data_IF_842926478856
#
_entry.id   IF_842926478856
#
_cell.length_a   1.000
_cell.length_b   1.000
_cell.length_c   1.000
_cell.angle_alpha   90.00
_cell.angle_beta   90.00
_cell.angle_gamma   90.00
#
_symmetry.space_group_name_H-M   'P 1'
#
loop_
_entity.id
_entity.type
_entity.pdbx_description
1 polymer ?
#
# COMPACT_ATOMS: atom_id res chain seq x y z
N UNK A 1 16.15 -0.04 1.42
CA UNK A 1 15.33 0.71 0.46
C UNK A 1 15.28 2.35 0.00
N UNK A 2 15.80 3.01 -1.04
CA UNK A 2 15.50 4.62 -0.93
C UNK A 2 14.63 5.00 -1.34
N UNK A 3 13.85 5.43 -0.58
CA UNK A 3 12.52 6.57 -0.23
C UNK A 3 12.60 7.15 -1.10
N UNK A 4 11.78 7.74 -3.04
CA UNK A 4 11.28 9.02 -2.79
C UNK A 4 10.22 9.61 -2.86
N UNK A 5 9.63 10.52 -1.98
CA UNK A 5 8.46 11.26 -1.96
C UNK A 5 8.23 12.52 -2.83
N UNK A 6 7.05 11.67 -3.80
CA UNK A 6 6.50 13.05 -4.15
C UNK A 6 5.20 13.79 -4.45
N UNK A 7 5.42 14.59 -3.72
CA UNK A 7 3.99 15.13 -3.15
C UNK A 7 4.13 16.63 -2.46
N UNK A 8 2.81 17.43 -2.24
CA UNK A 8 3.16 18.54 -2.05
C UNK A 8 2.44 18.32 -0.39
N UNK A 9 2.72 18.93 0.73
CA UNK A 9 2.13 19.18 1.89
C UNK A 9 0.88 19.71 1.94
N UNK A 10 0.14 18.59 2.27
CA UNK A 10 -1.44 18.34 2.88
C UNK A 10 -2.26 18.69 3.80
N UNK A 11 -3.40 18.92 4.66
CA UNK A 11 -4.11 17.96 5.30
C UNK A 11 -5.27 17.28 5.24
N UNK A 12 -4.97 16.21 5.55
CA UNK A 12 -6.00 14.98 5.26
C UNK A 12 -6.61 14.51 6.52
N UNK A 13 -7.93 13.58 5.95
CA UNK A 13 -8.33 12.99 7.31
C UNK A 13 -7.27 12.00 8.25
N UNK A 14 -7.19 11.60 8.89
CA UNK A 14 -6.66 10.65 9.92
C UNK A 14 -6.46 9.20 9.41
N UNK A 15 -7.29 8.99 8.97
CA UNK A 15 -7.44 7.70 8.34
C UNK A 15 -7.24 7.42 6.50
N UNK A 16 -7.07 8.34 6.24
CA UNK A 16 -6.14 8.36 4.83
C UNK A 16 -4.53 8.24 5.00
N UNK A 17 -4.32 9.29 5.97
CA UNK A 17 -3.04 9.37 6.29
C UNK A 17 -2.45 7.77 7.33
N UNK A 18 -3.02 7.21 7.51
CA UNK A 18 -3.08 5.98 8.09
C UNK A 18 -3.03 4.93 7.31
N UNK A 19 -3.68 5.15 6.42
CA UNK A 19 -3.93 4.71 5.43
C UNK A 19 -2.59 4.32 4.59
N UNK A 20 -1.82 5.71 4.24
CA UNK A 20 -1.05 5.96 3.48
C UNK A 20 0.32 5.48 3.86
N UNK A 21 0.77 5.49 5.18
CA UNK A 21 1.61 5.16 6.05
C UNK A 21 2.05 3.45 6.19
N UNK A 22 0.19 3.28 6.23
CA UNK A 22 0.22 0.99 6.39
C UNK A 22 0.72 0.61 4.52
N UNK A 23 0.27 1.56 3.74
CA UNK A 23 0.53 1.15 2.54
C UNK A 23 1.75 1.47 2.13
N UNK A 24 2.84 2.49 2.69
CA UNK A 24 4.37 1.71 2.91
C UNK A 24 5.05 1.17 3.14
N UNK A 25 4.27 0.04 4.34
CA UNK A 25 4.65 -0.82 4.78
C UNK A 25 4.55 -2.09 4.06
N UNK A 26 3.13 -2.08 3.48
CA UNK A 26 3.30 -2.66 2.11
C UNK A 26 3.94 -2.86 0.99
N UNK A 27 3.98 -1.76 0.81
CA UNK A 27 5.41 -1.82 -0.66
C UNK A 27 6.55 -1.86 -0.56
N UNK A 28 6.81 -1.38 0.91
CA UNK A 28 8.57 -2.34 1.33
C UNK A 28 8.46 -3.70 1.36
N UNK A 29 7.51 -4.31 1.79
CA UNK A 29 7.53 -5.53 2.04
C UNK A 29 7.39 -6.49 0.74
N UNK A 30 7.60 -5.76 -0.36
CA UNK A 30 6.94 -6.09 -1.71
C UNK A 30 8.56 -5.97 -2.40
N UNK A 31 9.53 -5.44 -1.68
CA UNK A 31 10.82 -5.75 -2.21
C UNK A 31 11.83 -5.96 -0.99
N UNK A 32 12.07 -7.52 -0.95
CA UNK A 32 12.47 -8.10 0.02
C UNK A 32 13.92 -7.98 0.47
N UNK A 33 14.93 -7.74 -0.85
CA UNK A 33 15.72 -7.74 -1.24
C UNK A 33 16.62 -6.24 -1.16
N UNK A 34 15.44 -4.86 -1.15
CA UNK A 34 15.69 -3.61 -1.11
C UNK A 34 15.45 -3.32 -2.51
N UNK A 35 15.69 -2.30 -3.09
CA UNK A 35 15.66 -1.14 -4.06
C UNK A 35 14.70 0.15 -3.89
N UNK A 36 13.96 0.33 -4.60
CA UNK A 36 13.51 1.85 -4.43
C UNK A 36 12.15 1.77 -4.20
N UNK A 37 11.64 2.73 -3.26
CA UNK A 37 10.18 2.86 -3.06
C UNK A 37 9.58 4.71 -3.13
N UNK A 38 8.87 4.40 -4.34
CA UNK A 38 8.39 5.72 -5.17
C UNK A 38 6.95 6.01 -4.23
N UNK A 39 6.64 7.12 -3.49
CA UNK A 39 5.53 7.44 -3.15
C UNK A 39 4.77 8.97 -3.94
N UNK A 40 3.88 8.76 -4.66
CA UNK A 40 3.20 9.73 -5.02
C UNK A 40 1.74 9.97 -4.68
N UNK A 41 1.51 11.62 -4.47
CA UNK A 41 0.65 11.98 -3.88
C UNK A 41 0.12 13.39 -4.37
N UNK A 42 -1.23 12.90 -4.97
CA UNK A 42 -1.83 13.85 -6.02
C UNK A 42 -3.40 14.60 -5.65
N UNK A 43 -3.95 15.38 -6.24
CA UNK A 43 -5.56 15.45 -5.97
C UNK A 43 -5.28 15.70 -4.18
N UNK A 44 -4.75 16.23 -3.41
CA UNK A 44 -4.51 15.66 -1.82
C UNK A 44 -6.06 16.95 -1.22
N UNK A 45 -6.29 18.11 -2.03
CA UNK A 45 -7.29 18.92 -1.95
C UNK A 45 -8.36 18.66 -1.96
N UNK A 46 -8.78 17.78 -3.15
CA UNK A 46 -10.05 17.51 -3.38
C UNK A 46 -10.02 15.48 -3.69
N UNK A 47 -9.82 15.24 -4.17
CA UNK A 47 -10.01 13.26 -4.44
C UNK A 47 -8.54 12.53 -4.28
N UNK A 48 -8.13 12.82 -2.79
CA UNK A 48 -6.29 12.07 -2.51
C UNK A 48 -6.42 10.84 -3.24
N UNK A 49 -5.15 10.99 -4.08
CA UNK A 49 -4.73 9.50 -4.53
C UNK A 49 -3.62 9.12 -4.21
N UNK A 50 -3.21 8.25 -3.78
CA UNK A 50 -1.76 7.49 -3.42
C UNK A 50 -1.30 6.84 -4.36
N UNK A 51 -0.20 6.37 -4.83
CA UNK A 51 0.43 5.57 -6.01
C UNK A 51 1.98 5.44 -5.20
N UNK A 52 1.99 4.15 -4.74
CA UNK A 52 3.37 3.56 -4.60
C UNK A 52 3.50 2.48 -5.07
N UNK A 53 5.13 2.96 -5.91
CA UNK A 53 5.33 2.16 -7.09
C UNK A 53 6.98 1.23 -6.46
N UNK A 54 6.52 0.39 -6.10
CA UNK A 54 8.22 -0.54 -5.57
C UNK A 54 8.44 -1.43 -6.76
N UNK A 55 10.20 -1.10 -6.68
CA UNK A 55 11.26 -1.67 -7.97
C UNK A 55 12.56 -2.53 -7.35
N UNK A 56 12.78 -3.26 -7.63
CA UNK A 56 14.06 -4.10 -6.83
C UNK A 56 14.24 -5.73 -6.91
N UNK A 57 14.85 -6.30 -6.86
CA UNK A 57 15.49 -7.62 -6.92
C UNK A 57 14.17 -8.31 -6.13
N UNK A 58 13.92 -9.39 -6.74
CA UNK A 58 12.88 -10.23 -6.24
C UNK A 58 11.90 -9.85 -5.94
N UNK A 59 11.07 -8.83 -6.78
CA UNK A 59 9.66 -8.19 -6.17
C UNK A 59 8.83 -8.95 -6.76
N UNK A 60 7.87 -9.34 -5.48
CA UNK A 60 6.62 -9.84 -5.18
C UNK A 60 5.59 -8.80 -4.39
N UNK A 61 3.98 -9.55 -4.55
CA UNK A 61 3.59 -8.90 -3.23
C UNK A 61 3.26 -9.56 -2.65
N UNK A 62 2.80 -9.20 -1.30
CA UNK A 62 3.17 -9.81 0.61
C UNK A 62 2.08 -10.88 0.20
N UNK A 63 2.20 -11.87 0.18
CA UNK A 63 1.18 -13.36 0.20
C UNK A 63 0.29 -12.91 0.63
N UNK A 64 0.05 -12.46 1.88
CA UNK A 64 -1.14 -12.33 3.09
C UNK A 64 -1.85 -10.92 2.58
N UNK A 65 -1.07 -9.72 2.27
CA UNK A 65 -2.05 -9.14 1.42
C UNK A 65 -2.56 -9.30 0.44
N UNK A 66 -1.92 -9.87 -0.43
CA UNK A 66 -2.69 -10.56 -1.73
C UNK A 66 -4.23 -11.48 -1.44
N UNK A 67 -4.10 -12.11 -0.36
CA UNK A 67 -5.27 -13.17 -0.14
C UNK A 67 -5.78 -12.09 0.62
N UNK A 68 -5.84 -11.24 1.50
CA UNK A 68 -6.82 -10.86 1.95
C UNK A 68 -7.53 -9.37 1.46
N UNK A 69 -6.72 -9.29 0.07
CA UNK A 69 -7.17 -8.08 -0.90
C UNK A 69 -8.21 -8.83 -1.51
N UNK A 70 -7.63 -10.08 -1.94
CA UNK A 70 -8.83 -10.71 -3.14
C UNK A 70 -10.08 -11.13 -2.83
N UNK A 71 -10.48 -10.69 -1.21
CA UNK A 71 -11.52 -10.96 -0.59
C UNK A 71 -12.43 -11.94 -0.04
N UNK A 72 -11.29 -13.17 -0.54
CA UNK A 72 -11.15 -14.33 -0.10
C UNK A 72 -11.38 -14.29 1.72
N UNK A 73 -11.84 -15.41 2.60
CA UNK A 73 -12.08 -15.82 3.84
C UNK A 73 -10.14 -16.33 3.71
N UNK A 74 -9.75 -15.64 4.77
CA UNK A 74 -8.70 -16.39 5.06
C UNK A 74 -8.86 -17.70 5.68
N UNK A 75 -7.03 -18.36 5.28
CA UNK A 75 -7.40 -19.43 5.70
C UNK A 75 -6.98 -19.89 7.23
N UNK A 76 -6.41 -18.89 8.04
CA UNK A 76 -5.99 -18.93 8.81
C UNK A 76 -6.35 -17.76 9.57
N UNK A 77 -7.10 -17.89 11.10
CA UNK A 77 -7.09 -16.64 11.85
C UNK A 77 -6.21 -15.55 11.54
N UNK A 78 -6.45 -14.23 12.11
CA UNK A 78 -5.53 -13.08 12.11
C UNK A 78 -4.89 -12.91 13.30
N UNK A 79 -3.42 -13.16 12.76
CA UNK A 79 -2.08 -13.08 13.64
C UNK A 79 -1.22 -11.80 13.61
N UNK A 80 0.11 -11.92 14.62
CA UNK A 80 1.13 -10.72 14.65
C UNK A 80 1.16 -10.54 13.20
N UNK A 81 1.33 -11.45 12.05
CA UNK A 81 1.75 -11.33 10.85
C UNK A 81 0.67 -10.61 9.93
N UNK A 82 -0.67 -10.92 9.79
CA UNK A 82 -1.49 -10.81 8.99
C UNK A 82 -1.80 -9.26 9.30
N UNK A 83 -2.26 -9.18 10.65
CA UNK A 83 -2.55 -8.05 11.37
C UNK A 83 -2.63 -6.27 10.64
N UNK A 84 -1.22 -6.45 10.23
CA UNK A 84 -0.71 -5.31 9.34
C UNK A 84 -1.61 -4.85 8.19
N UNK A 85 -1.49 -6.12 7.32
CA UNK A 85 -2.25 -6.64 6.04
C UNK A 85 -3.75 -6.25 6.10
N UNK A 86 -4.54 -6.62 7.37
CA UNK A 86 -5.94 -6.42 7.39
C UNK A 86 -5.98 -5.41 7.61
N UNK A 87 -5.36 -4.55 8.39
CA UNK A 87 -5.53 -3.23 9.04
C UNK A 87 -5.89 -2.00 7.73
N UNK A 88 -4.69 -2.35 7.08
CA UNK A 88 -4.48 -1.29 5.88
C UNK A 88 -5.93 -1.69 4.81
N UNK A 89 -6.11 -2.83 5.08
CA UNK A 89 -7.57 -3.01 4.03
C UNK A 89 -8.82 -2.24 4.90
N UNK A 90 -8.94 -2.75 6.13
CA UNK A 90 -9.55 -2.06 6.97
C UNK A 90 -9.78 -0.12 6.66
N UNK A 91 -8.68 0.10 7.00
CA UNK A 91 -8.47 1.49 7.10
C UNK A 91 -8.94 2.50 5.61
N UNK A 92 -8.76 1.82 4.25
CA UNK A 92 -9.12 1.50 3.04
C UNK A 92 -10.61 2.14 2.74
N UNK A 93 -11.32 0.59 3.53
CA UNK A 93 -13.07 1.07 4.29
C UNK A 93 -13.12 1.97 4.19
N UNK A 94 -12.70 2.22 5.60
CA UNK A 94 -13.11 3.49 7.13
C UNK A 94 -12.72 4.76 6.15
N UNK A 95 -11.64 4.78 4.78
CA UNK A 95 -11.34 6.15 4.07
C UNK A 95 -12.05 6.54 3.20
N UNK A 96 -13.33 5.44 2.67
CA UNK A 96 -13.92 5.19 1.51
C UNK A 96 -12.87 5.11 0.06
N UNK A 97 -11.88 5.03 0.38
CA UNK A 97 -10.70 4.46 -0.85
C UNK A 97 -10.31 2.91 -1.25
N UNK A 98 -10.62 2.54 -2.56
CA UNK A 98 -10.26 1.41 -3.17
C UNK A 98 -8.69 1.28 -3.25
N UNK A 99 -8.30 0.30 -2.59
CA UNK A 99 -6.94 -0.27 -2.51
C UNK A 99 -6.81 -1.13 -4.27
N UNK A 100 -5.85 -0.88 -5.29
CA UNK A 100 -5.69 -1.95 -6.38
C UNK A 100 -4.16 -2.29 -6.48
N UNK A 101 -3.70 -2.93 -6.69
CA UNK A 101 -2.09 -3.88 -7.19
C UNK A 101 -2.06 -3.54 -8.71
N UNK A 102 -1.34 -3.03 -9.45
CA UNK A 102 -0.48 -3.31 -10.33
C UNK A 102 0.72 -3.89 -10.32
N UNK A 103 0.72 -5.72 -10.98
CA UNK A 103 2.16 -5.54 -10.97
C UNK A 103 2.51 -6.22 -12.03
N UNK A 104 3.91 -5.78 -12.83
CA UNK A 104 4.95 -6.06 -13.64
C UNK A 104 6.01 -6.92 -13.33
N UNK A 105 7.03 -7.39 -14.31
CA UNK A 105 8.29 -7.70 -14.13
C UNK A 105 9.40 -6.99 -13.53
N UNK A 106 9.02 -5.55 -13.67
CA UNK A 106 9.80 -4.21 -13.38
C UNK A 106 9.41 -3.54 -11.91
N UNK A 107 7.91 -3.43 -11.93
CA UNK A 107 7.89 -2.78 -10.58
C UNK A 107 6.01 -3.62 -10.05
N UNK A 108 6.05 -3.05 -9.00
CA UNK A 108 4.57 -3.16 -7.91
C UNK A 108 4.21 -1.92 -7.75
N UNK A 109 2.93 -1.43 -7.96
CA UNK A 109 2.33 -0.20 -8.20
C UNK A 109 0.92 -0.83 -7.07
N UNK A 110 1.07 -0.21 -5.68
CA UNK A 110 -0.18 -0.11 -4.95
C UNK A 110 -0.87 1.15 -5.18
N UNK A 111 -1.96 1.54 -5.19
CA UNK A 111 -2.88 2.77 -5.50
C UNK A 111 -3.83 2.93 -4.08
N UNK A 112 -4.19 3.67 -4.42
CA UNK A 112 -5.97 3.96 -3.25
C UNK A 112 -5.83 5.30 -3.83
N UNK A 113 -7.24 5.87 -3.84
CA UNK A 113 -8.40 6.67 -4.41
C UNK A 113 -9.42 6.31 -3.87
#
# INVERSE_FOLDING_TARGET
>A
PELVWNGTRALLPKNKVKLLLNLILVANAAIPRGGKLTVTLENLDTEPRFALAASGPMLRVPPKFLELHSGNKPEEPIDAHSVQPYYTLLLAREANMTISIHATAEEIVLSAA
#
